data_IF_320287056454
#
_entry.id   IF_320287056454
#
_cell.length_a   1.000
_cell.length_b   1.000
_cell.length_c   1.000
_cell.angle_alpha   90.00
_cell.angle_beta   90.00
_cell.angle_gamma   90.00
#
_symmetry.space_group_name_H-M   'P 1'
#
loop_
_entity.id
_entity.type
_entity.pdbx_description
1 polymer ?
#
# COMPACT_ATOMS: atom_id res chain seq x y z
N UNK A 1 -3.51 -30.88 44.84
CA UNK A 1 -3.50 -29.54 44.24
C UNK A 1 -2.60 -28.55 45.11
N UNK A 2 -2.17 -27.72 44.27
CA UNK A 2 -0.96 -26.66 44.92
C UNK A 2 0.70 -26.69 44.52
N UNK A 3 1.53 -26.09 44.90
CA UNK A 3 2.88 -25.73 45.04
C UNK A 3 3.48 -27.12 44.31
N UNK A 4 3.81 -28.17 45.12
CA UNK A 4 4.08 -29.62 44.50
C UNK A 4 3.66 -29.77 43.37
N UNK A 5 2.49 -29.20 42.52
CA UNK A 5 1.36 -30.02 41.65
C UNK A 5 2.28 -29.73 41.04
N UNK A 6 2.53 -28.06 40.56
CA UNK A 6 3.04 -27.12 39.64
C UNK A 6 4.79 -27.66 38.90
N UNK A 7 5.73 -28.48 39.65
CA UNK A 7 6.82 -28.73 39.24
C UNK A 7 6.56 -29.98 37.75
N UNK A 8 5.31 -30.28 38.04
CA UNK A 8 4.77 -31.66 37.27
C UNK A 8 4.31 -31.08 36.11
N UNK A 9 4.26 -30.12 35.77
CA UNK A 9 3.74 -29.62 34.58
C UNK A 9 4.57 -29.49 32.99
N UNK A 10 4.68 -29.89 33.02
CA UNK A 10 5.89 -29.93 31.91
C UNK A 10 5.37 -29.96 30.37
N UNK A 11 4.54 -30.70 29.93
CA UNK A 11 3.50 -31.07 29.17
C UNK A 11 3.19 -29.60 28.02
N UNK A 12 2.82 -29.24 26.93
CA UNK A 12 1.97 -27.91 26.62
C UNK A 12 1.39 -28.15 25.76
N UNK A 13 0.06 -28.12 25.83
CA UNK A 13 -1.08 -27.95 25.20
C UNK A 13 -1.58 -27.47 23.91
N UNK A 14 -0.65 -25.91 24.05
CA UNK A 14 -0.35 -25.37 23.16
C UNK A 14 0.55 -24.90 22.47
N UNK A 15 0.55 -25.14 20.72
CA UNK A 15 1.96 -24.61 20.13
C UNK A 15 0.86 -23.16 19.38
N UNK A 16 2.22 -22.58 18.49
CA UNK A 16 2.19 -21.53 17.93
C UNK A 16 1.51 -21.91 16.49
N UNK A 17 0.05 -21.35 16.13
CA UNK A 17 -0.35 -21.29 15.07
C UNK A 17 -0.52 -20.57 13.85
N UNK A 18 0.27 -21.70 12.71
CA UNK A 18 0.96 -21.30 11.42
C UNK A 18 -0.10 -20.20 10.74
N UNK A 19 -1.43 -19.91 10.74
CA UNK A 19 -2.23 -18.91 9.93
C UNK A 19 -2.09 -17.73 11.08
N UNK A 20 -1.92 -17.73 12.61
CA UNK A 20 -2.47 -16.80 13.14
C UNK A 20 -1.60 -16.34 14.04
N UNK A 21 0.13 -16.65 13.84
CA UNK A 21 1.23 -16.39 14.57
C UNK A 21 1.00 -16.27 16.03
N UNK A 22 -0.40 -16.96 16.57
CA UNK A 22 -0.66 -16.84 18.27
C UNK A 22 -0.39 -18.53 18.91
N UNK A 23 0.31 -18.31 20.25
CA UNK A 23 -0.13 -19.99 20.52
C UNK A 23 -1.22 -20.13 21.58
N UNK A 24 -2.33 -20.40 20.06
CA UNK A 24 -3.53 -20.80 20.66
C UNK A 24 -3.87 -22.14 19.73
N UNK A 25 -2.76 -22.59 19.15
CA UNK A 25 -3.40 -23.78 18.50
C UNK A 25 -3.29 -25.11 18.99
N UNK A 26 -4.34 -25.96 20.11
CA UNK A 26 -4.16 -26.82 20.68
C UNK A 26 -3.79 -28.41 20.20
N UNK A 27 -2.95 -29.13 20.84
CA UNK A 27 -3.06 -29.94 19.63
C UNK A 27 -4.02 -31.55 19.94
N UNK A 28 -4.86 -31.45 20.62
CA UNK A 28 -5.74 -32.70 20.65
C UNK A 28 -7.19 -32.07 20.48
N UNK A 29 -7.35 -31.07 20.32
CA UNK A 29 -8.62 -30.21 20.36
C UNK A 29 -8.67 -28.99 19.06
N UNK A 30 -10.06 -29.30 18.72
CA UNK A 30 -10.52 -28.21 17.68
C UNK A 30 -10.76 -26.65 18.65
N UNK A 31 -10.94 -25.95 17.44
CA UNK A 31 -11.73 -24.48 17.79
C UNK A 31 -13.31 -24.32 17.77
N UNK A 32 -13.73 -23.44 18.82
CA UNK A 32 -15.01 -22.86 18.68
C UNK A 32 -15.28 -21.69 18.73
N UNK A 33 -16.90 -21.73 17.72
CA UNK A 33 -17.16 -20.50 17.14
C UNK A 33 -18.07 -19.32 17.76
N UNK A 34 -18.90 -19.33 19.17
CA UNK A 34 -19.64 -19.06 19.89
C UNK A 34 -19.36 -17.67 20.59
N UNK A 35 -17.73 -17.31 20.43
CA UNK A 35 -17.67 -15.74 20.99
C UNK A 35 -17.35 -14.82 19.98
N UNK A 36 -18.27 -14.00 19.96
CA UNK A 36 -18.35 -12.63 19.19
C UNK A 36 -17.46 -11.17 19.34
N UNK A 37 -16.48 -11.32 20.38
CA UNK A 37 -15.65 -10.57 20.58
C UNK A 37 -14.35 -11.10 20.22
N UNK A 38 -14.14 -12.84 20.17
CA UNK A 38 -13.72 -13.53 19.71
C UNK A 38 -13.17 -13.69 18.06
N UNK A 39 -14.83 -13.58 17.52
CA UNK A 39 -14.62 -12.78 15.99
C UNK A 39 -13.84 -11.76 16.05
N UNK A 40 -14.24 -11.03 16.43
CA UNK A 40 -14.42 -9.28 15.91
C UNK A 40 -12.88 -9.19 16.38
N UNK A 41 -12.37 -9.88 16.92
CA UNK A 41 -10.62 -9.48 16.76
C UNK A 41 -10.08 -9.99 15.89
N UNK A 42 -10.45 -10.51 14.89
CA UNK A 42 -10.08 -11.63 13.74
C UNK A 42 -10.65 -11.55 12.54
N UNK A 43 -12.24 -9.98 12.42
CA UNK A 43 -12.87 -10.28 11.38
C UNK A 43 -12.16 -9.42 10.04
N UNK A 44 -12.44 -9.55 8.79
CA UNK A 44 -11.56 -8.80 8.03
C UNK A 44 -11.71 -6.97 8.44
N UNK A 45 -10.74 -6.40 8.26
CA UNK A 45 -10.86 -4.93 8.83
C UNK A 45 -9.98 -4.79 9.45
N UNK A 46 -9.43 -6.01 10.40
CA UNK A 46 -8.29 -5.54 11.78
C UNK A 46 -6.76 -5.87 11.25
N UNK A 47 -6.67 -6.28 9.73
CA UNK A 47 -5.11 -6.33 9.11
C UNK A 47 -4.79 -5.55 8.23
N UNK A 48 -4.24 -5.98 7.48
CA UNK A 48 -3.28 -5.06 6.63
C UNK A 48 -4.09 -4.69 5.12
N UNK A 49 -5.04 -5.63 5.23
CA UNK A 49 -6.30 -5.05 4.08
C UNK A 49 -5.47 -4.84 2.28
N UNK A 50 -4.12 -5.53 2.29
CA UNK A 50 -3.39 -4.85 1.13
C UNK A 50 -4.00 -4.69 -0.29
N UNK A 51 -4.93 -6.33 -0.51
CA UNK A 51 -5.54 -5.73 -1.29
C UNK A 51 -7.01 -4.68 -1.36
N UNK A 52 -7.82 -5.47 -0.56
CA UNK A 52 -8.98 -4.59 -0.03
C UNK A 52 -8.88 -2.87 0.03
N UNK A 53 -7.50 -2.78 0.52
CA UNK A 53 -7.63 -1.33 0.09
C UNK A 53 -7.23 -0.69 -1.12
N UNK A 54 -6.47 -1.23 -1.80
CA UNK A 54 -6.07 -1.04 -3.05
C UNK A 54 -7.51 -0.99 -3.98
N UNK A 55 -8.53 -2.21 -4.10
CA UNK A 55 -9.61 -2.25 -4.78
C UNK A 55 -10.76 -0.82 -3.88
N UNK A 56 -10.74 -0.40 -2.59
CA UNK A 56 -11.81 0.78 -2.82
C UNK A 56 -11.30 2.07 -3.31
N UNK A 57 -9.97 2.22 -3.23
CA UNK A 57 -9.57 2.86 -4.18
C UNK A 57 -9.47 3.20 -5.54
N UNK A 58 -10.13 2.02 -6.27
CA UNK A 58 -9.69 1.77 -7.70
C UNK A 58 -11.53 2.15 -7.49
N UNK A 59 -12.21 1.56 -7.10
CA UNK A 59 -14.04 1.52 -6.88
C UNK A 59 -14.16 3.05 -6.90
N UNK A 60 -13.17 3.88 -6.11
CA UNK A 60 -13.80 5.44 -6.07
C UNK A 60 -13.16 5.96 -7.62
N UNK A 61 -12.56 5.32 -8.29
CA UNK A 61 -11.98 5.74 -9.47
C UNK A 61 -12.74 5.12 -10.58
N UNK A 62 -13.87 4.36 -10.40
CA UNK A 62 -14.71 3.60 -11.23
C UNK A 62 -13.41 2.19 -11.62
N UNK A 63 -12.69 1.47 -11.32
CA UNK A 63 -11.85 0.19 -12.04
C UNK A 63 -11.09 1.27 -13.44
N UNK A 64 -10.31 2.83 -13.69
CA UNK A 64 -9.91 2.98 -14.81
C UNK A 64 -8.60 2.24 -14.52
N UNK A 65 -8.24 1.61 -15.59
CA UNK A 65 -7.03 1.19 -15.95
C UNK A 65 -6.32 1.64 -16.94
N UNK A 66 -5.02 2.16 -17.24
CA UNK A 66 -4.04 2.58 -18.27
C UNK A 66 -3.49 3.40 -17.98
N UNK A 67 -4.16 4.36 -17.12
CA UNK A 67 -3.29 5.65 -17.40
C UNK A 67 -1.98 5.71 -16.81
N UNK A 68 -1.22 6.18 -18.02
CA UNK A 68 0.22 6.50 -17.61
C UNK A 68 0.25 7.71 -17.25
N UNK A 69 0.86 7.94 -15.57
CA UNK A 69 1.05 9.43 -14.98
C UNK A 69 2.02 10.40 -16.16
N UNK A 70 0.68 11.72 -16.27
CA UNK A 70 1.31 12.57 -17.19
C UNK A 70 2.71 12.67 -17.29
N UNK A 71 4.14 12.45 -16.54
CA UNK A 71 4.92 12.63 -16.30
C UNK A 71 5.98 12.25 -16.84
N UNK A 72 5.37 10.30 -17.54
CA UNK A 72 6.44 9.63 -18.40
C UNK A 72 5.91 10.09 -20.10
N UNK A 73 5.01 10.70 -20.06
CA UNK A 73 4.88 11.53 -21.80
C UNK A 73 5.87 12.66 -21.56
N UNK A 74 6.57 13.31 -20.68
CA UNK A 74 7.30 14.58 -20.64
C UNK A 74 8.69 13.63 -20.81
N UNK A 75 8.97 12.57 -20.63
CA UNK A 75 10.30 12.11 -20.91
C UNK A 75 10.13 11.53 -22.16
N UNK A 76 9.06 10.54 -22.20
CA UNK A 76 9.00 10.05 -23.92
C UNK A 76 9.71 11.29 -24.99
N UNK A 77 8.99 12.27 -24.78
CA UNK A 77 8.91 13.12 -25.41
C UNK A 77 10.34 13.71 -25.45
N UNK A 78 11.03 13.65 -24.35
CA UNK A 78 12.47 14.01 -24.12
C UNK A 78 13.51 12.87 -24.85
N UNK A 79 13.06 11.90 -24.36
CA UNK A 79 14.34 10.59 -25.12
C UNK A 79 13.78 10.71 -26.60
N UNK A 80 12.67 10.80 -27.37
CA UNK A 80 12.58 10.96 -28.86
C UNK A 80 13.65 11.96 -29.81
N UNK A 81 13.35 13.08 -28.59
CA UNK A 81 14.27 14.65 -29.24
C UNK A 81 15.58 14.21 -29.19
N UNK A 82 16.30 13.09 -27.95
CA UNK A 82 17.98 12.51 -28.05
C UNK A 82 18.48 11.96 -29.38
N UNK A 83 17.41 11.47 -29.60
CA UNK A 83 17.95 10.48 -30.74
C UNK A 83 18.14 10.55 -32.65
N UNK A 84 17.18 11.82 -32.51
CA UNK A 84 17.01 13.08 -33.55
C UNK A 84 18.52 13.88 -33.63
N UNK A 85 18.73 13.96 -32.29
CA UNK A 85 20.11 15.10 -32.30
C UNK A 85 21.30 13.80 -32.71
N UNK A 86 21.25 12.75 -32.80
CA UNK A 86 22.67 11.40 -33.02
C UNK A 86 22.47 11.12 -34.24
N UNK A 87 21.34 11.50 -34.81
CA UNK A 87 21.60 10.84 -36.20
C UNK A 87 20.99 12.14 -37.53
N UNK A 88 21.65 13.12 -37.12
CA UNK A 88 21.19 14.29 -38.28
C UNK A 88 22.74 14.96 -38.38
N UNK A 89 23.51 14.08 -39.24
CA UNK A 89 24.80 14.27 -39.75
C UNK A 89 24.11 14.85 -41.22
N UNK A 90 24.35 16.68 -40.97
CA UNK A 90 24.18 17.14 -42.69
C UNK A 90 22.77 17.75 -42.16
N UNK A 91 22.00 18.56 -41.70
CA UNK A 91 21.81 20.23 -41.86
C UNK A 91 22.09 21.30 -40.88
N UNK A 92 22.82 21.95 -41.10
CA UNK A 92 23.05 23.48 -41.60
C UNK A 92 22.21 24.31 -40.99
N UNK A 93 23.01 24.86 -40.33
CA UNK A 93 23.21 26.32 -40.27
C UNK A 93 21.88 27.35 -39.60
N UNK A 94 22.06 27.25 -38.59
CA UNK A 94 21.82 29.20 -37.81
C UNK A 94 21.64 29.14 -36.69
N UNK A 95 23.56 29.74 -36.18
CA UNK A 95 23.45 30.21 -35.02
C UNK A 95 22.81 31.36 -34.78
N UNK A 96 22.86 32.89 -33.87
CA UNK A 96 22.87 32.33 -32.25
C UNK A 96 21.99 33.46 -31.44
N UNK A 97 21.57 33.13 -30.14
CA UNK A 97 21.71 34.42 -29.40
C UNK A 97 20.52 34.12 -28.00
N UNK A 98 21.06 34.92 -27.06
CA UNK A 98 20.16 35.06 -26.04
C UNK A 98 20.05 33.65 -25.01
N UNK A 99 20.13 33.87 -23.48
CA UNK A 99 20.67 34.69 -22.89
C UNK A 99 20.91 34.09 -21.40
N UNK A 100 21.76 34.37 -20.47
CA UNK A 100 21.91 33.99 -19.18
C UNK A 100 20.94 33.85 -18.15
N UNK A 101 20.76 32.98 -18.13
CA UNK A 101 19.54 32.81 -16.61
C UNK A 101 19.28 31.83 -15.77
N UNK A 102 20.57 31.88 -14.31
CA UNK A 102 20.49 31.23 -13.20
C UNK A 102 19.15 30.87 -12.52
N UNK A 103 18.88 29.57 -12.05
CA UNK A 103 17.53 29.04 -11.41
C UNK A 103 17.89 28.71 -10.11
N UNK A 104 17.51 29.32 -9.09
CA UNK A 104 17.72 29.35 -7.47
C UNK A 104 16.57 28.03 -7.20
N UNK A 105 17.23 27.03 -6.37
CA UNK A 105 16.84 26.34 -6.04
C UNK A 105 15.34 26.56 -5.09
N UNK A 106 14.29 26.63 -5.26
CA UNK A 106 12.75 26.45 -4.49
C UNK A 106 12.58 25.29 -4.05
N UNK A 107 12.26 25.44 -2.38
CA UNK A 107 12.09 23.55 -1.66
C UNK A 107 10.79 23.18 -2.12
N UNK A 108 10.91 21.55 -2.09
CA UNK A 108 9.37 21.17 -2.18
C UNK A 108 7.95 21.46 -0.86
N UNK A 109 7.50 22.50 -0.76
CA UNK A 109 6.06 22.62 0.09
C UNK A 109 5.50 21.17 -0.21
N UNK A 110 5.78 20.53 1.40
CA UNK A 110 5.15 19.36 2.40
C UNK A 110 3.99 20.44 2.38
N UNK A 111 2.55 20.09 1.72
CA UNK A 111 0.99 20.06 2.28
C UNK A 111 1.14 19.47 3.20
N UNK A 112 -0.07 19.52 4.08
CA UNK A 112 -0.83 18.53 5.25
C UNK A 112 -1.44 17.46 4.55
N UNK A 113 -1.64 16.44 4.81
CA UNK A 113 -2.81 15.59 5.00
C UNK A 113 -4.15 15.93 5.45
N UNK A 114 -4.87 15.78 4.65
CA UNK A 114 -6.51 16.12 4.98
C UNK A 114 -7.52 14.64 5.02
N UNK A 115 -7.14 14.70 6.15
CA UNK A 115 -7.86 13.36 7.37
C UNK A 115 -8.94 12.63 6.65
N UNK A 116 -8.79 11.67 6.80
CA UNK A 116 -9.58 10.36 6.00
C UNK A 116 -10.51 10.09 7.14
N UNK A 117 -11.75 11.06 7.29
CA UNK A 117 -12.46 10.46 8.41
C UNK A 117 -13.79 9.55 7.99
N UNK A 118 -13.80 8.76 8.53
CA UNK A 118 -15.16 7.94 8.32
C UNK A 118 -15.24 6.97 6.90
N UNK A 119 -15.43 5.69 7.22
CA UNK A 119 -16.23 4.49 6.10
C UNK A 119 -17.70 4.99 6.50
N UNK A 120 -18.27 4.73 5.28
CA UNK A 120 -19.79 5.11 4.83
C UNK A 120 -20.37 3.78 5.14
N UNK A 121 -21.67 4.06 6.73
CA UNK A 121 -22.50 3.03 6.88
C UNK A 121 -23.66 2.57 6.14
N UNK A 122 -23.96 1.54 6.01
CA UNK A 122 -25.00 0.88 5.13
C UNK A 122 -26.28 1.62 4.90
N UNK A 123 -26.39 3.10 5.78
CA UNK A 123 -27.68 3.40 5.56
C UNK A 123 -27.28 4.69 4.44
N UNK A 124 -26.19 5.32 3.93
CA UNK A 124 -25.78 5.74 2.39
C UNK A 124 -26.03 5.40 1.37
N UNK A 125 -26.71 3.78 1.46
CA UNK A 125 -26.42 3.10 0.09
C UNK A 125 -27.72 2.59 -0.32
N UNK A 126 -28.91 3.69 -0.15
CA UNK A 126 -30.14 3.15 -0.62
C UNK A 126 -30.64 4.93 -0.99
#
# INVERSE_FOLDING_TARGET
>A
KGTASFGKRRNKTHTLCIRCGRRSFHLQKSRYNWSEKAKRRRTTGTGRMRYLQSVCVRFKYSFREGKIPKLEFLLDLLRTHSVILKNNFLCIYTHPLFFQGRWQRQGRKTEPLLNCGKTPTLQDLI
#
